data_IF_789554326330
#
_entry.id   IF_789554326330
#
_cell.length_a   1.000
_cell.length_b   1.000
_cell.length_c   1.000
_cell.angle_alpha   90.00
_cell.angle_beta   90.00
_cell.angle_gamma   90.00
#
_symmetry.space_group_name_H-M   'P 1'
#
loop_
_entity.id
_entity.type
_entity.pdbx_description
1 polymer ?
#
# COMPACT_ATOMS: atom_id res chain seq x y z
N UNK A 1 7.58 -8.46 -6.32
CA UNK A 1 8.22 -10.41 -6.66
C UNK A 1 7.06 -11.23 -7.01
N UNK A 2 7.06 -12.59 -7.48
CA UNK A 2 5.99 -13.32 -6.92
C UNK A 2 6.24 -13.72 -5.09
N UNK A 3 4.70 -14.13 -4.77
CA UNK A 3 4.82 -14.87 -3.48
C UNK A 3 5.85 -16.16 -3.49
N UNK A 4 5.77 -16.90 -4.55
CA UNK A 4 6.55 -17.98 -4.69
C UNK A 4 7.99 -18.09 -4.31
N UNK A 5 8.24 -16.90 -4.48
CA UNK A 5 10.12 -16.43 -4.62
C UNK A 5 10.52 -15.67 -3.24
N UNK A 6 9.19 -15.34 -2.19
CA UNK A 6 9.92 -14.81 -0.99
C UNK A 6 10.46 -15.21 0.12
N UNK A 7 9.80 -16.02 0.03
CA UNK A 7 11.00 -16.91 0.97
C UNK A 7 12.50 -17.31 0.43
N UNK A 8 12.87 -17.51 -0.84
CA UNK A 8 14.01 -17.58 -1.41
C UNK A 8 15.09 -16.10 -1.48
N UNK A 9 13.84 -15.07 -1.93
CA UNK A 9 14.37 -13.73 -1.51
C UNK A 9 15.01 -13.10 -0.35
N UNK A 10 14.37 -13.89 0.84
CA UNK A 10 14.73 -13.39 2.49
C UNK A 10 15.58 -14.47 2.60
N UNK A 11 15.62 -15.52 1.87
CA UNK A 11 17.05 -15.96 2.35
C UNK A 11 18.53 -15.38 1.69
N UNK A 12 18.81 -15.10 0.62
CA UNK A 12 20.10 -14.09 0.27
C UNK A 12 20.03 -13.16 0.82
N UNK A 13 19.00 -12.26 1.14
CA UNK A 13 19.29 -11.00 2.11
C UNK A 13 19.70 -11.16 3.56
N UNK A 14 19.33 -12.45 4.25
CA UNK A 14 19.88 -12.86 5.06
C UNK A 14 21.47 -13.42 5.14
N UNK A 15 21.72 -13.92 3.82
CA UNK A 15 23.22 -14.06 3.83
C UNK A 15 23.75 -13.18 3.70
N UNK A 16 23.04 -11.83 2.93
CA UNK A 16 24.23 -10.38 2.72
C UNK A 16 24.50 -9.76 4.05
N UNK A 17 23.71 -10.24 5.30
CA UNK A 17 23.65 -9.51 6.76
C UNK A 17 22.33 -8.87 7.02
N UNK A 18 21.55 -9.08 6.12
CA UNK A 18 19.94 -8.22 6.41
C UNK A 18 19.32 -9.19 7.70
N UNK A 19 18.56 -8.89 8.06
CA UNK A 19 18.05 -9.33 9.47
C UNK A 19 16.26 -8.92 9.41
N UNK A 20 15.25 -9.34 9.47
CA UNK A 20 13.93 -9.11 9.70
C UNK A 20 13.67 -8.17 10.83
N UNK A 21 13.38 -6.87 10.15
CA UNK A 21 13.15 -5.24 11.10
C UNK A 21 11.75 -6.47 12.47
N UNK A 22 11.40 -7.30 11.99
CA UNK A 22 10.23 -8.23 13.03
C UNK A 22 10.57 -9.53 13.33
N UNK A 23 11.40 -10.06 14.16
CA UNK A 23 12.00 -11.41 14.08
C UNK A 23 10.40 -12.16 14.63
N UNK A 24 10.12 -13.21 13.49
CA UNK A 24 8.99 -13.99 13.99
C UNK A 24 9.40 -15.57 14.11
N UNK A 25 8.71 -16.21 14.71
CA UNK A 25 9.03 -17.58 14.95
C UNK A 25 8.72 -18.59 13.52
N UNK A 26 9.93 -19.69 12.91
CA UNK A 26 9.51 -19.97 11.99
C UNK A 26 8.19 -20.73 11.52
N UNK A 27 7.74 -21.18 12.75
CA UNK A 27 6.28 -22.02 12.72
C UNK A 27 4.74 -20.98 12.41
N UNK A 28 5.28 -19.96 12.49
CA UNK A 28 4.12 -19.10 12.17
C UNK A 28 4.24 -17.84 11.13
N UNK A 29 5.66 -17.48 10.73
CA UNK A 29 6.00 -17.34 9.64
C UNK A 29 5.22 -17.11 8.26
N UNK A 30 5.20 -18.52 7.74
CA UNK A 30 4.87 -19.05 6.74
C UNK A 30 3.27 -18.29 6.80
N UNK A 31 2.59 -18.66 7.83
CA UNK A 31 1.43 -18.01 7.69
C UNK A 31 1.12 -17.08 7.81
N UNK A 32 1.71 -15.95 8.55
CA UNK A 32 1.88 -14.52 8.53
C UNK A 32 2.04 -13.98 7.00
N UNK A 33 2.93 -14.08 6.56
CA UNK A 33 3.13 -14.17 4.93
C UNK A 33 1.88 -14.47 4.24
N UNK A 34 1.34 -15.24 3.95
CA UNK A 34 -0.01 -15.82 3.40
C UNK A 34 -0.88 -14.80 4.28
N UNK A 35 -1.20 -14.44 5.41
CA UNK A 35 -2.12 -13.87 5.76
C UNK A 35 -2.69 -12.26 4.95
N UNK A 36 -4.15 -12.18 4.45
CA UNK A 36 -4.81 -11.53 3.65
C UNK A 36 -4.05 -9.83 3.86
N UNK A 37 -4.10 -9.59 5.16
CA UNK A 37 -3.30 -7.97 5.42
C UNK A 37 -2.00 -7.74 5.18
N UNK A 38 -1.50 -8.86 5.08
CA UNK A 38 0.21 -9.02 4.83
C UNK A 38 0.67 -8.60 3.37
N UNK A 39 1.42 -7.69 2.92
CA UNK A 39 1.74 -7.56 1.46
C UNK A 39 3.32 -7.29 1.35
N UNK A 40 4.55 -7.02 2.15
CA UNK A 40 5.09 -6.74 2.27
C UNK A 40 5.98 -7.45 3.55
N UNK A 41 7.75 -7.51 3.27
CA UNK A 41 8.29 -8.19 4.42
C UNK A 41 9.82 -6.65 4.31
N UNK A 42 9.99 -6.09 5.72
CA UNK A 42 11.09 -5.12 5.51
C UNK A 42 12.15 -6.40 6.77
N UNK A 43 13.13 -5.74 5.45
CA UNK A 43 14.49 -6.36 5.98
C UNK A 43 15.59 -4.94 6.65
N UNK A 44 16.24 -5.10 7.24
CA UNK A 44 17.23 -4.27 7.80
C UNK A 44 18.52 -4.77 7.62
N UNK A 45 19.72 -4.01 7.28
CA UNK A 45 21.08 -4.33 6.84
C UNK A 45 21.93 -4.16 8.12
N UNK A 46 22.65 -4.98 9.38
CA UNK A 46 22.95 -5.40 10.28
C UNK A 46 24.05 -4.06 10.58
N UNK A 47 24.66 -3.56 9.86
CA UNK A 47 25.70 -2.68 9.75
C UNK A 47 25.77 -1.03 9.60
N UNK A 48 24.80 -1.29 7.84
CA UNK A 48 24.35 0.16 7.51
C UNK A 48 23.13 0.81 7.81
N UNK A 49 22.71 -0.35 8.34
CA UNK A 49 20.81 0.37 8.52
C UNK A 49 20.00 0.18 7.87
N UNK A 50 20.65 -0.06 6.31
CA UNK A 50 19.81 -0.09 4.77
C UNK A 50 18.71 -0.52 4.83
N UNK A 51 17.24 -0.47 4.59
CA UNK A 51 16.25 -1.11 4.66
C UNK A 51 15.88 -1.76 3.24
N UNK A 52 15.21 -2.83 3.03
CA UNK A 52 15.11 -3.39 2.14
C UNK A 52 13.65 -3.92 1.87
N UNK A 53 12.55 -3.70 1.37
CA UNK A 53 11.35 -3.93 1.63
C UNK A 53 10.93 -5.09 0.24
N UNK A 54 10.72 -6.31 0.99
CA UNK A 54 10.02 -7.06 -0.19
C UNK A 54 8.69 -7.17 -0.59
N UNK A 55 8.22 -6.78 -1.81
CA UNK A 55 6.59 -6.75 -2.14
C UNK A 55 6.17 -7.68 -2.26
N UNK A 56 5.61 -8.67 -2.41
CA UNK A 56 4.55 -9.56 -3.36
C UNK A 56 3.18 -8.60 -3.83
N UNK A 57 2.54 -8.09 -2.86
CA UNK A 57 1.44 -6.89 -3.68
C UNK A 57 1.89 -5.67 -3.30
N UNK A 58 1.36 -4.89 -4.28
CA UNK A 58 1.27 -3.06 -4.54
C UNK A 58 0.34 -2.47 -3.38
N UNK A 59 -0.65 -3.55 -3.14
CA UNK A 59 -1.77 -3.11 -1.95
C UNK A 59 -2.73 -4.48 -1.39
N UNK A 60 -2.78 -4.37 -0.30
CA UNK A 60 -3.59 -6.10 0.71
C UNK A 60 -4.96 -5.71 -0.24
N UNK A 61 -5.35 -4.96 -0.13
CA UNK A 61 -7.05 -4.22 -0.76
C UNK A 61 -7.57 -4.36 -1.86
N UNK A 62 -6.21 -4.89 -3.20
CA UNK A 62 -6.75 -4.78 -4.58
C UNK A 62 -6.02 -5.93 -4.80
N UNK A 63 -7.23 -6.48 -5.32
CA UNK A 63 -7.57 -8.23 -5.97
C UNK A 63 -6.42 -8.44 -6.89
N UNK A 64 -6.04 -7.62 -7.81
CA UNK A 64 -5.23 -7.58 -9.12
C UNK A 64 -3.81 -8.00 -8.91
N UNK A 65 -3.28 -8.11 -7.49
CA UNK A 65 -2.07 -8.76 -7.02
C UNK A 65 -2.02 -9.79 -6.39
N UNK A 66 -3.22 -10.93 -6.80
CA UNK A 66 -2.38 -12.23 -6.25
C UNK A 66 -1.10 -12.36 -7.02
N UNK A 67 0.04 -12.18 -6.42
CA UNK A 67 1.85 -12.08 -7.19
C UNK A 67 1.93 -13.00 -7.89
N UNK A 68 1.52 -14.29 -8.33
CA UNK A 68 1.07 -14.80 -9.63
C UNK A 68 0.21 -15.02 -10.86
N UNK A 69 0.18 -13.82 -10.84
CA UNK A 69 -0.72 -13.60 -12.20
C UNK A 69 0.12 -13.60 -13.05
N UNK A 70 0.47 -14.90 -14.36
CA UNK A 70 1.35 -14.48 -15.18
C UNK A 70 0.94 -13.55 -16.18
N UNK A 71 -0.39 -12.80 -16.65
CA UNK A 71 -0.63 -11.69 -17.78
C UNK A 71 0.08 -10.04 -17.00
N UNK A 72 0.40 -10.28 -15.59
CA UNK A 72 1.12 -9.00 -14.41
C UNK A 72 2.34 -9.31 -14.68
N UNK A 73 2.85 -10.49 -14.96
CA UNK A 73 4.20 -10.71 -14.93
C UNK A 73 4.69 -10.96 -16.39
N UNK A 74 3.99 -10.95 -17.45
CA UNK A 74 4.29 -10.61 -18.71
C UNK A 74 4.53 -9.14 -18.97
N UNK A 75 3.67 -8.23 -18.92
CA UNK A 75 4.16 -7.27 -18.46
C UNK A 75 5.06 -6.25 -18.52
N UNK A 76 5.76 -6.99 -17.62
CA UNK A 76 7.18 -6.53 -17.36
C UNK A 76 8.30 -6.55 -18.15
N UNK A 77 9.10 -5.09 -18.35
CA UNK A 77 10.41 -4.99 -19.18
C UNK A 77 11.53 -5.12 -18.31
N UNK A 78 12.54 -5.27 -19.16
CA UNK A 78 14.23 -6.17 -18.72
C UNK A 78 14.88 -4.54 -18.58
N UNK A 79 15.38 -4.47 -17.52
CA UNK A 79 16.48 -3.08 -17.55
C UNK A 79 17.60 -3.80 -17.11
N UNK A 80 19.16 -3.25 -18.03
CA UNK A 80 19.92 -3.88 -17.64
C UNK A 80 20.40 -2.85 -15.78
N UNK A 81 21.23 -3.51 -15.36
CA UNK A 81 21.28 -2.95 -14.25
C UNK A 81 22.49 -3.58 -13.28
N UNK A 82 24.19 -2.74 -13.37
CA UNK A 82 25.14 -3.48 -13.46
C UNK A 82 25.28 -4.16 -14.37
N UNK A 83 26.08 -6.09 -13.98
CA UNK A 83 26.56 -6.75 -14.54
C UNK A 83 25.08 -7.47 -14.68
N UNK A 84 23.82 -7.32 -15.03
CA UNK A 84 22.66 -7.85 -14.77
C UNK A 84 21.74 -7.45 -15.30
N UNK A 85 20.67 -8.35 -15.16
CA UNK A 85 19.44 -7.22 -15.74
C UNK A 85 18.06 -7.36 -14.12
N UNK A 86 17.15 -6.50 -14.72
CA UNK A 86 16.06 -6.65 -13.32
C UNK A 86 14.92 -6.21 -14.55
N UNK A 87 13.77 -6.98 -14.10
CA UNK A 87 12.78 -6.92 -14.49
C UNK A 87 11.72 -5.84 -13.40
N UNK A 88 11.12 -4.94 -14.78
CA UNK A 88 10.72 -3.77 -14.36
C UNK A 88 9.56 -2.98 -14.32
N UNK A 89 8.57 -2.80 -13.79
CA UNK A 89 7.40 -2.21 -14.06
C UNK A 89 7.27 -1.29 -15.34
N UNK A 90 6.07 -0.86 -16.32
CA UNK A 90 6.06 -0.72 -17.32
C UNK A 90 5.85 0.83 -16.30
N UNK A 91 5.95 1.94 -17.03
CA UNK A 91 5.66 3.50 -17.22
C UNK A 91 4.04 3.48 -16.31
N UNK A 92 3.02 2.86 -16.99
CA UNK A 92 1.60 2.64 -16.94
C UNK A 92 1.39 2.66 -15.30
N UNK A 93 2.16 1.21 -15.27
CA UNK A 93 2.26 0.11 -14.04
C UNK A 93 2.79 0.46 -12.90
N UNK A 94 3.85 1.43 -13.12
CA UNK A 94 4.61 2.47 -11.85
C UNK A 94 3.99 3.27 -11.93
N UNK A 95 3.27 3.97 -12.59
CA UNK A 95 2.38 5.60 -12.18
C UNK A 95 1.14 4.92 -11.19
N UNK A 96 0.42 3.51 -11.55
CA UNK A 96 -0.78 3.05 -10.82
C UNK A 96 0.03 2.95 -9.50
N UNK A 97 1.38 1.92 -9.15
CA UNK A 97 1.42 1.65 -7.89
C UNK A 97 1.66 2.84 -7.05
N UNK A 98 2.94 4.08 -7.66
CA UNK A 98 3.16 5.20 -7.04
C UNK A 98 1.77 5.88 -6.20
N UNK A 99 0.49 5.99 -7.28
CA UNK A 99 -0.59 6.23 -6.76
C UNK A 99 -1.41 5.70 -5.86
N UNK A 100 -0.84 4.36 -5.53
CA UNK A 100 -1.73 3.55 -4.61
C UNK A 100 -0.99 3.74 -3.31
N UNK A 101 0.26 3.26 -3.47
CA UNK A 101 0.35 3.23 -2.48
C UNK A 101 0.68 4.77 -1.76
N UNK A 102 1.00 5.78 -2.40
CA UNK A 102 0.72 7.36 -1.64
C UNK A 102 -0.37 7.36 -1.05
N UNK A 103 -1.38 7.23 -1.52
CA UNK A 103 -2.60 6.95 -0.52
C UNK A 103 -3.26 5.83 0.29
N UNK A 104 -2.91 4.91 0.19
CA UNK A 104 -2.35 4.04 1.87
C UNK A 104 -1.77 4.94 2.71
N UNK A 105 -0.60 5.60 2.46
CA UNK A 105 -0.18 6.47 3.47
C UNK A 105 -0.78 7.59 3.46
N UNK A 106 -2.00 7.84 2.59
CA UNK A 106 -3.18 9.23 3.14
C UNK A 106 -2.47 10.45 2.25
N UNK A 107 -1.24 9.73 1.75
CA UNK A 107 -0.38 11.17 0.70
C UNK A 107 0.02 12.17 1.73
N UNK A 108 0.42 11.92 2.77
CA UNK A 108 1.61 12.92 3.69
C UNK A 108 2.83 13.16 3.43
N UNK A 109 3.04 12.97 2.39
CA UNK A 109 4.36 12.84 1.86
C UNK A 109 4.75 13.14 0.72
N UNK A 110 5.78 14.63 0.49
CA UNK A 110 5.38 15.37 -0.64
C UNK A 110 6.43 14.82 -2.24
N UNK A 111 7.35 13.97 -1.16
CA UNK A 111 8.02 13.03 -1.90
C UNK A 111 7.43 12.19 -2.76
N UNK A 112 6.81 11.53 -2.74
CA UNK A 112 5.65 10.61 -3.56
C UNK A 112 4.92 11.31 -4.79
N UNK A 113 4.70 13.06 -4.39
CA UNK A 113 3.92 13.45 -5.57
C UNK A 113 5.38 13.81 -6.09
N UNK A 114 6.31 13.99 -5.80
CA UNK A 114 7.27 13.99 -6.45
C UNK A 114 7.93 12.94 -8.15
N UNK A 115 7.94 11.77 -6.92
CA UNK A 115 8.04 10.56 -8.00
C UNK A 115 6.92 10.37 -8.99
N UNK A 116 5.35 10.91 -8.93
CA UNK A 116 4.46 10.79 -9.67
C UNK A 116 5.10 11.47 -10.83
N UNK A 117 5.09 13.14 -10.51
CA UNK A 117 5.60 13.94 -11.36
C UNK A 117 6.42 13.62 -12.26
N UNK A 118 7.74 13.55 -11.78
CA UNK A 118 8.43 12.63 -12.60
C UNK A 118 8.48 11.41 -13.43
N UNK A 119 7.28 10.79 -13.55
CA UNK A 119 6.88 9.20 -14.17
C UNK A 119 6.17 9.90 -15.29
N UNK A 120 5.88 11.35 -14.52
CA UNK A 120 4.23 11.69 -15.87
C UNK A 120 5.72 12.47 -17.12
N UNK A 121 6.63 13.39 -16.18
CA UNK A 121 7.04 14.01 -17.13
C UNK A 121 8.34 13.23 -18.18
N UNK A 122 8.72 12.08 -17.91
CA UNK A 122 9.69 11.41 -18.95
C UNK A 122 9.05 10.50 -20.22
N UNK A 123 7.82 11.23 -20.36
CA UNK A 123 7.11 11.26 -21.83
C UNK A 123 5.48 10.56 -21.65
N UNK A 124 5.22 10.09 -23.18
CA UNK A 124 3.73 9.94 -23.37
C UNK A 124 3.34 8.24 -22.49
N UNK A 125 2.58 8.55 -21.81
CA UNK A 125 2.18 7.39 -20.59
C UNK A 125 0.30 6.99 -21.97
N UNK A 126 0.01 5.85 -21.62
CA UNK A 126 -1.27 5.56 -22.29
C UNK A 126 -2.36 5.68 -21.25
N UNK A 127 -2.63 6.94 -21.28
CA UNK A 127 -3.80 7.28 -20.25
C UNK A 127 -5.11 6.21 -20.13
N UNK A 128 -5.58 6.17 -21.65
CA UNK A 128 -6.45 5.55 -21.95
C UNK A 128 -6.88 4.31 -20.65
N UNK A 129 -5.03 3.62 -21.06
CA UNK A 129 -5.06 1.89 -20.74
C UNK A 129 -5.03 2.69 -18.87
N UNK A 130 -4.28 3.58 -18.13
CA UNK A 130 -4.14 3.99 -17.01
C UNK A 130 -5.83 3.74 -16.66
N UNK A 131 -6.34 4.74 -17.11
CA UNK A 131 -8.15 5.08 -16.40
C UNK A 131 -8.63 3.82 -16.86
N UNK A 132 -8.42 3.00 -17.30
CA UNK A 132 -9.09 1.42 -17.92
C UNK A 132 -8.76 0.84 -16.72
N UNK A 133 -7.61 0.48 -16.65
CA UNK A 133 -7.17 0.09 -15.40
C UNK A 133 -7.87 0.05 -14.04
N UNK A 134 -8.04 1.70 -13.79
CA UNK A 134 -7.99 1.99 -12.36
C UNK A 134 -9.78 1.84 -12.03
N UNK A 135 -10.66 2.19 -13.18
CA UNK A 135 -11.89 1.57 -13.26
C UNK A 135 -12.05 0.00 -13.05
N UNK A 136 -11.63 -1.12 -14.01
CA UNK A 136 -11.28 -2.15 -13.47
C UNK A 136 -11.43 -2.65 -12.43
N UNK A 137 -10.38 -2.13 -11.94
CA UNK A 137 -9.89 -2.04 -10.26
C UNK A 137 -10.63 -1.74 -9.02
N UNK A 138 -11.31 -0.56 -9.60
CA UNK A 138 -12.42 -0.08 -8.72
C UNK A 138 -11.27 1.16 -7.70
N UNK A 139 -10.13 1.62 -8.14
CA UNK A 139 -9.27 2.42 -7.91
C UNK A 139 -9.07 3.33 -8.47
N UNK A 140 -10.37 4.57 -9.01
CA UNK A 140 -10.26 5.25 -9.23
C UNK A 140 -9.73 6.85 -8.47
N UNK A 141 -10.20 6.67 -7.48
CA UNK A 141 -9.60 7.85 -6.56
C UNK A 141 -8.45 7.42 -6.32
N UNK A 142 -8.05 6.64 -6.01
CA UNK A 142 -6.93 6.51 -5.49
C UNK A 142 -5.68 6.30 -6.45
N UNK A 143 -6.04 6.76 -8.20
CA UNK A 143 -5.29 6.90 -9.19
C UNK A 143 -5.64 8.88 -9.15
N UNK A 144 -7.02 9.61 -9.01
CA UNK A 144 -6.88 10.69 -9.49
C UNK A 144 -6.67 11.63 -7.99
N UNK A 145 -6.82 11.19 -7.41
CA UNK A 145 -6.17 12.16 -5.67
C UNK A 145 -4.93 12.85 -5.94
N UNK A 146 -3.77 11.79 -6.04
CA UNK A 146 -2.44 12.14 -6.61
C UNK A 146 -1.89 12.83 -7.57
N UNK A 147 -2.47 12.40 -8.54
CA UNK A 147 -2.40 13.04 -9.86
C UNK A 147 -3.17 14.23 -9.82
N UNK A 148 -3.99 14.95 -9.18
CA UNK A 148 -4.70 16.17 -9.50
C UNK A 148 -3.97 17.51 -7.78
N UNK A 149 -3.53 16.26 -7.10
CA UNK A 149 -2.16 16.87 -6.03
C UNK A 149 -0.86 17.38 -6.76
N UNK A 150 -0.59 16.41 -7.73
CA UNK A 150 1.00 16.37 -8.60
C UNK A 150 0.85 17.70 -9.54
N UNK A 151 -0.88 18.16 -10.09
CA UNK A 151 -0.99 18.96 -10.46
C UNK A 151 -0.75 20.18 -10.17
N UNK A 152 -1.87 19.86 -8.73
CA UNK A 152 -1.65 21.15 -8.23
C UNK A 152 -0.77 22.13 -7.72
N UNK A 153 0.08 20.88 -6.97
CA UNK A 153 1.59 21.50 -6.22
C UNK A 153 2.87 21.36 -6.85
N UNK A 154 3.06 20.68 -7.85
CA UNK A 154 4.49 20.41 -8.79
C UNK A 154 4.00 20.59 -10.06
N UNK A 155 2.60 21.25 -10.60
CA UNK A 155 2.55 21.85 -12.01
C UNK A 155 2.96 20.22 -12.88
N UNK A 156 2.01 18.99 -12.47
CA UNK A 156 2.48 18.30 -13.36
C UNK A 156 1.08 18.00 -14.74
N UNK A 157 1.53 17.88 -15.44
CA UNK A 157 0.56 17.89 -16.72
C UNK A 157 -0.58 16.68 -16.70
N UNK A 158 -1.55 16.99 -16.32
CA UNK A 158 -2.79 15.97 -16.18
C UNK A 158 -3.72 15.91 -17.82
N UNK A 159 -4.16 14.80 -18.26
CA UNK A 159 -4.63 14.33 -19.57
C UNK A 159 -6.12 15.01 -19.48
N UNK A 160 -7.15 15.19 -20.47
CA UNK A 160 -8.32 15.17 -20.46
C UNK A 160 -9.27 13.80 -19.83
N UNK A 161 -8.64 13.17 -19.60
CA UNK A 161 -9.33 11.45 -19.44
C UNK A 161 -9.33 11.65 -17.88
N UNK A 162 -7.88 12.42 -17.77
CA UNK A 162 -8.09 12.38 -15.46
C UNK A 162 -8.68 13.39 -15.49
N UNK A 163 -9.21 14.63 -15.88
CA UNK A 163 -9.47 15.77 -15.88
C UNK A 163 -11.25 15.65 -15.50
N UNK A 164 -11.45 14.56 -16.34
CA UNK A 164 -13.01 13.95 -16.54
C UNK A 164 -13.18 13.30 -15.01
N UNK A 165 -12.58 12.67 -15.01
CA UNK A 165 -12.31 11.67 -13.66
C UNK A 165 -12.66 12.25 -12.12
N UNK A 166 -12.05 13.31 -12.56
CA UNK A 166 -11.77 14.46 -11.48
C UNK A 166 -12.98 15.76 -11.10
N UNK A 167 -13.89 15.43 -12.38
CA UNK A 167 -14.94 16.39 -12.08
C UNK A 167 -16.48 15.27 -11.92
N UNK A 168 -15.97 14.11 -12.31
CA UNK A 168 -17.23 13.08 -12.42
C UNK A 168 -17.35 12.51 -10.77
N UNK A 169 -16.31 12.97 -10.12
CA UNK A 169 -16.39 12.78 -8.34
C UNK A 169 -15.62 13.78 -7.84
N UNK A 170 -17.04 14.39 -7.20
CA UNK A 170 -16.50 16.07 -6.16
C UNK A 170 -15.63 15.50 -4.65
N UNK A 171 -15.72 13.83 -4.35
CA UNK A 171 -14.86 13.26 -2.96
C UNK A 171 -13.50 13.67 -3.77
N UNK A 172 -13.15 13.45 -4.93
CA UNK A 172 -11.53 13.55 -5.64
C UNK A 172 -10.70 14.64 -5.15
N UNK A 173 -11.73 15.77 -5.17
CA UNK A 173 -11.16 17.41 -5.19
C UNK A 173 -10.98 17.82 -3.81
N UNK A 174 -12.11 17.16 -2.70
CA UNK A 174 -12.32 17.04 -1.42
C UNK A 174 -11.48 16.67 -0.51
N UNK A 175 -10.62 15.47 -0.76
CA UNK A 175 -9.49 14.81 -0.67
C UNK A 175 -8.41 14.97 -1.17
N UNK A 176 -8.15 15.57 -2.19
CA UNK A 176 -7.04 16.11 -2.32
C UNK A 176 -6.83 17.82 -1.37
N UNK A 177 -7.68 18.12 -1.26
CA UNK A 177 -7.80 19.55 -0.41
C UNK A 177 -7.42 19.19 0.74
N UNK A 178 -8.18 18.18 1.62
CA UNK A 178 -7.64 17.95 2.40
C UNK A 178 -6.00 17.67 2.98
N UNK A 179 -5.52 16.65 2.22
CA UNK A 179 -4.30 15.93 1.90
C UNK A 179 -3.48 17.20 1.92
N UNK A 180 -3.53 18.40 1.19
CA UNK A 180 -2.96 19.19 0.68
C UNK A 180 -3.24 20.19 1.88
N UNK A 181 -3.96 20.48 2.93
CA UNK A 181 -3.28 21.31 3.81
C UNK A 181 -2.91 21.19 5.05
N UNK A 182 -3.07 19.30 4.95
CA UNK A 182 -2.02 19.06 6.14
C UNK A 182 -0.53 18.60 5.13
N UNK A 183 -0.36 18.58 4.16
CA UNK A 183 1.17 18.38 3.77
C UNK A 183 2.23 19.42 4.47
N UNK A 184 1.79 21.01 4.66
CA UNK A 184 2.18 21.71 5.09
C UNK A 184 1.96 22.17 6.36
N UNK A 185 1.70 21.59 7.05
CA UNK A 185 1.03 21.45 8.79
C UNK A 185 2.26 20.53 9.48
N UNK A 186 2.77 21.75 10.53
CA UNK A 186 4.37 21.59 11.26
C UNK A 186 4.02 20.18 11.83
N UNK A 187 2.95 19.39 12.18
CA UNK A 187 2.62 18.10 12.53
C UNK A 187 1.70 17.52 12.23
N UNK A 188 1.96 17.70 10.70
CA UNK A 188 1.33 16.30 9.91
C UNK A 188 2.01 14.96 9.71
N UNK A 189 1.52 13.98 10.61
CA UNK A 189 1.87 12.97 10.57
C UNK A 189 0.69 11.71 10.03
N UNK A 190 0.92 10.62 10.01
CA UNK A 190 -0.07 9.83 9.54
C UNK A 190 -1.35 9.89 10.75
N UNK A 191 -2.53 9.98 10.01
CA UNK A 191 -3.78 9.50 10.90
C UNK A 191 -3.98 8.18 11.46
N UNK A 192 -4.33 8.51 12.59
CA UNK A 192 -3.86 7.35 13.18
C UNK A 192 -5.65 6.82 13.85
N UNK A 193 -5.93 5.62 14.35
CA UNK A 193 -7.29 5.25 15.03
C UNK A 193 -8.67 5.81 14.06
N UNK A 194 -9.52 6.09 14.03
CA UNK A 194 -11.19 5.82 13.79
C UNK A 194 -10.79 7.32 12.53
N UNK A 195 -9.77 8.16 12.77
CA UNK A 195 -9.41 9.26 11.34
C UNK A 195 -8.91 8.70 10.47
N UNK A 196 -8.09 7.62 10.52
CA UNK A 196 -7.21 7.23 9.60
C UNK A 196 -8.52 6.11 8.89
N UNK A 197 -9.36 5.46 9.15
CA UNK A 197 -10.45 4.24 8.69
C UNK A 197 -11.31 5.46 7.71
N UNK A 198 -11.66 6.32 8.99
CA UNK A 198 -12.60 7.38 7.91
C UNK A 198 -12.07 7.61 6.60
N UNK A 199 -10.69 8.05 6.48
CA UNK A 199 -9.84 9.01 5.33
C UNK A 199 -9.89 8.04 4.57
N UNK A 200 -8.97 6.55 4.42
CA UNK A 200 -8.95 5.53 3.88
C UNK A 200 -10.38 4.97 3.44
N UNK A 201 -11.54 4.89 3.95
CA UNK A 201 -13.11 4.39 3.80
C UNK A 201 -13.22 5.10 2.08
N UNK A 202 -12.81 6.90 2.46
CA UNK A 202 -13.15 7.79 1.25
C UNK A 202 -12.34 7.14 -0.22
N UNK A 203 -11.25 6.92 0.04
CA UNK A 203 -10.39 6.51 -1.20
C UNK A 203 -10.79 5.28 -1.96
N UNK A 204 -11.92 4.20 -1.40
CA UNK A 204 -12.73 3.49 -2.24
C UNK A 204 -13.78 3.64 -2.76
N UNK A 205 -13.77 3.30 -4.30
CA UNK A 205 -15.00 3.72 -5.18
C UNK A 205 -16.27 2.56 -5.11
N UNK A 206 -15.66 1.46 -4.83
CA UNK A 206 -16.78 -0.12 -4.50
C UNK A 206 -17.04 0.01 -3.11
N UNK A 207 -17.80 -0.23 -2.56
CA UNK A 207 -18.49 0.12 -1.36
C UNK A 207 -17.95 -2.05 -0.85
N UNK A 208 -17.67 -2.77 -1.69
CA UNK A 208 -17.16 -4.34 -1.54
C UNK A 208 -15.86 -3.87 -0.78
N UNK A 209 -15.00 -2.97 -1.68
CA UNK A 209 -13.64 -2.75 -1.07
C UNK A 209 -13.03 -1.70 0.05
N UNK A 210 -14.63 -1.06 0.84
CA UNK A 210 -14.83 -0.48 1.45
C UNK A 210 -14.96 -1.39 3.02
N UNK A 211 -16.11 -2.89 2.54
CA UNK A 211 -16.01 -3.28 3.58
C UNK A 211 -14.97 -4.47 3.76
N UNK A 212 -14.54 -4.65 2.99
CA UNK A 212 -13.40 -5.64 3.02
C UNK A 212 -11.97 -5.33 3.70
N UNK A 213 -11.74 -3.61 3.72
CA UNK A 213 -10.95 -3.18 4.26
C UNK A 213 -11.63 -2.87 5.89
N UNK A 214 -12.78 -2.58 6.16
CA UNK A 214 -13.32 -2.30 7.37
C UNK A 214 -13.11 -3.68 8.16
N UNK A 215 -13.02 -5.42 7.12
CA UNK A 215 -13.28 -6.81 7.80
C UNK A 215 -11.70 -6.77 8.09
N UNK A 216 -10.53 -6.41 7.07
CA UNK A 216 -9.46 -6.41 7.05
C UNK A 216 -8.44 -5.86 8.49
N UNK A 217 -8.92 -4.86 9.10
CA UNK A 217 -8.39 -3.59 9.86
C UNK A 217 -9.10 -3.91 11.11
N UNK A 218 -10.13 -4.80 11.03
CA UNK A 218 -10.76 -5.27 12.52
C UNK A 218 -10.66 -6.62 12.37
N UNK A 219 -10.84 -8.20 11.68
CA UNK A 219 -10.10 -9.05 11.56
C UNK A 219 -8.94 -9.64 11.39
N UNK A 220 -8.23 -8.92 10.20
CA UNK A 220 -6.78 -9.47 10.06
C UNK A 220 -5.92 -9.41 11.17
N UNK A 221 -5.32 -10.58 11.67
CA UNK A 221 -4.13 -10.20 12.51
C UNK A 221 -2.92 -9.33 12.01
N UNK A 222 -2.59 -8.54 12.98
CA UNK A 222 -1.10 -7.61 12.84
C UNK A 222 -0.15 -8.64 13.19
N UNK A 223 1.11 -7.69 13.02
CA UNK A 223 2.48 -8.56 13.29
C UNK A 223 2.20 -8.77 15.07
N UNK A 224 1.70 -7.43 15.25
CA UNK A 224 0.82 -7.50 16.89
C UNK A 224 0.70 -8.61 17.33
N UNK A 225 -0.04 -9.19 16.82
CA UNK A 225 -1.23 -10.63 17.26
C UNK A 225 0.37 -11.99 16.74
N UNK A 226 0.81 -11.83 15.79
CA UNK A 226 1.55 -13.07 15.57
C UNK A 226 2.83 -12.94 16.43
N UNK A 227 3.47 -11.61 16.53
CA UNK A 227 4.56 -11.91 17.74
C UNK A 227 4.33 -11.90 18.78
N UNK A 228 3.09 -11.54 19.59
CA UNK A 228 3.12 -11.69 21.45
C UNK A 228 2.38 -12.80 21.24
N UNK A 229 1.39 -13.78 20.59
CA UNK A 229 0.91 -14.64 20.84
C UNK A 229 1.11 -15.80 19.09
N UNK A 230 2.21 -16.54 19.24
CA UNK A 230 2.60 -17.26 18.37
C UNK A 230 2.30 -18.92 18.59
N UNK A 231 0.86 -18.80 18.02
CA UNK A 231 -0.39 -19.75 18.43
C UNK A 231 0.43 -21.04 17.17
N UNK A 232 0.41 -22.53 17.59
CA UNK A 232 -0.01 -23.54 16.65
C UNK A 232 -0.80 -23.11 15.73
N UNK A 233 -0.96 -23.89 14.23
CA UNK A 233 -1.39 -24.17 13.47
C UNK A 233 -3.31 -24.11 13.42
N UNK A 234 -3.38 -25.37 14.19
CA UNK A 234 -4.90 -25.38 14.93
C UNK A 234 -5.89 -24.17 15.65
N UNK A 235 -4.84 -23.56 16.09
CA UNK A 235 -5.52 -22.22 17.17
C UNK A 235 -5.58 -21.25 16.11
N UNK A 236 -5.15 -21.36 14.40
CA UNK A 236 -5.08 -20.16 14.16
C UNK A 236 -6.35 -19.16 14.02
N UNK A 237 -7.62 -19.50 14.51
CA UNK A 237 -8.87 -19.43 14.52
C UNK A 237 -8.94 -18.14 15.39
N UNK A 238 -8.71 -18.52 16.83
CA UNK A 238 -8.23 -17.54 17.42
C UNK A 238 -7.66 -16.42 17.22
N UNK A 239 -6.85 -16.04 15.99
CA UNK A 239 -6.02 -14.42 16.33
C UNK A 239 -7.70 -13.53 15.68
N UNK A 240 -8.59 -13.47 14.85
CA UNK A 240 -9.57 -12.57 14.89
C UNK A 240 -9.97 -11.88 16.17
N UNK A 241 -10.65 -12.76 16.98
CA UNK A 241 -11.22 -12.48 18.27
C UNK A 241 -10.10 -11.95 19.50
N UNK A 242 -9.15 -12.39 19.42
CA UNK A 242 -7.30 -11.79 20.43
C UNK A 242 -7.22 -10.27 19.43
N UNK A 243 -7.51 -10.08 18.19
CA UNK A 243 -7.64 -8.77 17.50
C UNK A 243 -8.31 -7.69 17.72
N UNK A 244 -9.87 -8.76 18.64
CA UNK A 244 -10.55 -7.53 18.73
C UNK A 244 -10.59 -7.52 20.20
N UNK A 245 -10.27 -8.39 20.71
CA UNK A 245 -10.26 -7.77 22.03
C UNK A 245 -9.35 -6.64 22.29
N UNK A 246 -8.04 -6.35 21.77
CA UNK A 246 -6.65 -5.73 22.08
C UNK A 246 -7.28 -4.71 21.19
N UNK A 247 -8.06 -4.21 20.24
CA UNK A 247 -8.84 -3.16 19.60
C UNK A 247 -9.68 -2.83 20.63
N UNK A 248 -10.41 -3.16 21.33
CA UNK A 248 -11.46 -3.16 22.22
C UNK A 248 -10.56 -2.27 23.47
N UNK A 249 -9.32 -3.32 23.96
CA UNK A 249 -8.65 -2.83 25.32
C UNK A 249 -7.81 -1.07 24.43
N UNK A 250 -7.52 -0.95 23.58
CA UNK A 250 -6.60 0.13 23.00
C UNK A 250 -7.47 1.26 22.58
N UNK A 251 -8.74 1.09 22.45
CA UNK A 251 -9.60 2.17 21.89
C UNK A 251 -10.65 2.15 22.73
N UNK A 252 -11.22 0.91 23.61
CA UNK A 252 -12.22 1.24 24.65
C UNK A 252 -12.14 2.16 25.77
N UNK A 253 -10.48 2.58 26.21
CA UNK A 253 -10.58 3.41 27.40
C UNK A 253 -10.98 4.97 26.49
N UNK A 254 -10.46 5.16 25.67
CA UNK A 254 -10.50 6.71 25.25
C UNK A 254 -11.85 6.96 24.62
N UNK A 255 -12.73 6.12 24.59
CA UNK A 255 -14.37 6.56 24.44
C UNK A 255 -14.82 6.87 25.83
N UNK A 256 -14.41 6.19 27.07
CA UNK A 256 -15.00 6.37 28.40
C UNK A 256 -14.02 7.17 29.07
N UNK A 257 -13.44 8.66 28.79
CA UNK A 257 -12.83 9.28 29.03
C UNK A 257 -13.03 10.56 28.65
N UNK A 258 -13.93 10.64 27.22
CA UNK A 258 -14.30 11.82 27.01
C UNK A 258 -16.04 12.40 27.43
N UNK A 259 -16.48 11.90 29.59
CA UNK A 259 -17.35 12.45 29.74
C UNK A 259 -17.11 13.16 30.91
#
# INVERSE_FOLDING_TARGET
MRFSDVLRAKSVLLAEGYQPDYPLQPAVEGAFLRSRAQYHRVLVHASTGVKVELHWKTDPDFPVERGDDEGWWASRFTMPLLDGSIRCFSREELLMVLCLHGTRHQGYRLGWLIEITEVIGQGSLDWIKIVAMAHHQGCTRRLAVPLLLANRLLAACIPPEVDQLIRADPTIADLAARIASRLFTRNAGELRGLDRLRVSLQFYDRMQHRMNHIVDVSLAPSLNEWSRWPLPRPLFVLYPPLRLWRLAAKYGSAVVGRH
#
